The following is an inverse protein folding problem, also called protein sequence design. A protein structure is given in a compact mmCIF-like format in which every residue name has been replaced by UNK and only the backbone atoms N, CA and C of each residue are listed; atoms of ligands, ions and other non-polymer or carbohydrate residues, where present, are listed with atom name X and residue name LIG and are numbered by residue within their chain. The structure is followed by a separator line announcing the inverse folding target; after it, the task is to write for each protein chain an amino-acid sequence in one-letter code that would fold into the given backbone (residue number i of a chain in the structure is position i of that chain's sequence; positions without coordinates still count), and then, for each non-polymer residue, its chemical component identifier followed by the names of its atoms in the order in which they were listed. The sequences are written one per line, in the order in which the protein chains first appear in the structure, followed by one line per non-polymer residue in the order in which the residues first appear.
data_IF_926860348608
#
_entry.id   IF_926860348608
#
_cell.length_a   1.000
_cell.length_b   1.000
_cell.length_c   1.000
_cell.angle_alpha   90.00
_cell.angle_beta   90.00
_cell.angle_gamma   90.00
#
_symmetry.space_group_name_H-M   'P 1'
#
loop_
_entity.id
_entity.type
_entity.pdbx_description
1 polymer ?
#
# COMPACT_ATOMS: atom_id res chain seq x y z
N UNK A 1 20.29 5.41 25.94
CA UNK A 1 20.41 6.59 26.06
C UNK A 1 20.02 7.14 24.18
N UNK A 2 18.94 6.94 24.25
CA UNK A 2 18.47 7.72 23.00
C UNK A 2 18.83 8.85 22.45
N UNK A 3 19.41 9.01 20.94
CA UNK A 3 19.88 10.32 19.99
C UNK A 3 17.78 10.92 20.38
N UNK A 4 18.16 12.00 20.55
CA UNK A 4 16.62 13.12 20.70
C UNK A 4 16.93 13.67 19.40
N UNK A 5 16.28 12.80 18.22
CA UNK A 5 16.29 13.24 16.53
C UNK A 5 15.76 14.81 16.79
N UNK A 6 16.63 15.87 16.98
CA UNK A 6 16.55 17.16 16.56
C UNK A 6 15.47 17.64 15.93
N UNK A 7 13.91 17.84 16.34
CA UNK A 7 13.27 18.18 15.36
C UNK A 7 13.30 20.08 14.89
N UNK A 8 13.29 19.62 13.78
CA UNK A 8 13.44 20.72 12.98
C UNK A 8 12.29 21.29 12.75
N UNK A 9 12.17 22.37 13.30
CA UNK A 9 11.50 23.73 13.07
C UNK A 9 10.45 23.83 12.01
N UNK A 10 9.24 24.10 12.25
CA UNK A 10 8.28 23.77 10.87
C UNK A 10 8.47 24.79 10.09
N UNK A 11 9.51 25.88 10.05
CA UNK A 11 9.82 27.08 9.57
C UNK A 11 11.08 26.13 8.31
N UNK A 12 11.76 25.44 8.89
CA UNK A 12 12.73 24.39 8.59
C UNK A 12 12.35 23.44 7.51
N UNK A 13 11.61 22.78 8.27
CA UNK A 13 10.79 21.48 7.29
C UNK A 13 10.14 22.28 5.62
N UNK A 14 9.21 23.70 6.28
CA UNK A 14 8.40 24.09 4.58
C UNK A 14 9.64 24.82 3.93
N UNK A 15 11.28 25.10 4.04
CA UNK A 15 11.89 25.64 2.89
C UNK A 15 12.42 25.01 2.12
N UNK A 16 11.89 23.52 2.32
CA UNK A 16 11.96 22.53 1.03
C UNK A 16 10.64 21.42 0.97
N UNK A 17 10.26 21.60 -0.24
CA UNK A 17 9.01 21.04 -0.67
C UNK A 17 9.34 20.04 -2.04
N UNK A 18 9.08 18.36 -2.10
CA UNK A 18 9.22 17.92 -2.95
C UNK A 18 10.49 17.74 -3.63
N UNK A 19 11.70 17.64 -2.37
CA UNK A 19 13.08 17.62 -3.49
C UNK A 19 13.94 19.47 -3.50
N UNK A 20 12.37 20.73 -3.91
CA UNK A 20 12.81 21.87 -4.29
C UNK A 20 12.98 22.88 -3.10
N UNK A 21 13.85 23.51 -3.44
CA UNK A 21 13.46 24.83 -2.25
C UNK A 21 11.83 25.63 -2.76
N UNK A 22 11.35 25.89 -1.81
CA UNK A 22 10.08 26.52 -1.36
C UNK A 22 9.47 27.44 -2.60
N UNK A 23 10.33 27.89 -2.32
CA UNK A 23 9.89 29.96 -3.40
C UNK A 23 9.85 29.45 -5.20
N UNK A 24 10.72 27.96 -5.71
CA UNK A 24 10.89 27.69 -7.06
C UNK A 24 9.76 26.67 -6.84
N UNK A 25 9.43 25.49 -6.04
CA UNK A 25 8.15 24.59 -5.67
C UNK A 25 7.09 26.17 -6.13
N UNK A 26 6.67 27.30 -5.32
CA UNK A 26 5.40 28.08 -5.70
C UNK A 26 4.90 28.38 -6.91
N UNK A 27 6.46 29.24 -7.14
CA UNK A 27 6.92 29.50 -8.73
C UNK A 27 5.78 28.33 -10.09
N UNK A 28 6.64 27.07 -9.70
CA UNK A 28 5.97 25.93 -10.43
C UNK A 28 4.53 25.65 -10.17
N UNK A 29 4.15 25.73 -8.77
CA UNK A 29 2.90 25.64 -9.16
C UNK A 29 1.94 26.84 -8.78
N UNK A 30 2.16 27.70 -9.06
CA UNK A 30 1.27 28.99 -9.58
C UNK A 30 1.01 28.98 -11.01
N UNK A 31 2.09 28.79 -11.53
CA UNK A 31 2.19 28.15 -13.24
C UNK A 31 0.93 27.55 -13.66
N UNK A 32 1.53 26.23 -12.61
CA UNK A 32 0.22 24.98 -13.14
C UNK A 32 -0.78 25.11 -13.02
N UNK A 33 -1.50 25.68 -11.74
CA UNK A 33 -2.58 26.23 -11.59
C UNK A 33 -3.13 26.99 -12.29
N UNK A 34 -2.25 28.13 -12.88
CA UNK A 34 -2.96 29.51 -13.63
C UNK A 34 -3.07 28.85 -14.95
N UNK A 35 -2.31 27.99 -15.41
CA UNK A 35 -2.65 27.07 -16.77
C UNK A 35 -4.05 25.87 -16.37
N UNK A 36 -4.47 25.36 -15.59
CA UNK A 36 -5.15 24.42 -15.16
C UNK A 36 -6.22 24.81 -15.40
N UNK A 37 -5.97 26.04 -14.51
CA UNK A 37 -7.93 27.18 -14.21
C UNK A 37 -8.04 27.27 -15.53
N UNK A 38 -7.13 27.80 -16.61
CA UNK A 38 -7.36 28.23 -17.52
C UNK A 38 -8.24 27.71 -18.50
N UNK A 39 -7.92 26.04 -18.46
CA UNK A 39 -8.28 25.09 -19.13
C UNK A 39 -7.17 24.87 -20.55
N UNK A 40 -5.58 25.32 -20.14
CA UNK A 40 -4.71 25.22 -21.18
C UNK A 40 -3.44 24.26 -20.93
N UNK A 41 -3.88 23.35 -20.35
CA UNK A 41 -2.76 22.61 -19.79
C UNK A 41 -2.82 21.44 -20.75
N UNK A 42 -3.66 20.87 -21.19
CA UNK A 42 -3.93 19.41 -22.29
C UNK A 42 -4.60 18.57 -21.12
N UNK A 43 -4.94 17.70 -22.03
CA UNK A 43 -5.12 16.18 -20.98
C UNK A 43 -4.82 15.13 -21.64
N UNK A 44 -3.24 15.23 -21.22
CA UNK A 44 -2.54 13.91 -21.35
C UNK A 44 -1.31 13.24 -20.41
N UNK A 45 -0.53 12.51 -20.06
CA UNK A 45 0.29 12.08 -19.01
C UNK A 45 1.15 12.91 -18.27
N UNK A 46 1.43 14.04 -19.28
CA UNK A 46 2.26 15.36 -18.76
C UNK A 46 1.44 15.89 -17.57
N UNK A 47 0.12 16.40 -18.58
CA UNK A 47 -0.64 17.12 -17.81
C UNK A 47 -1.20 16.62 -16.16
N UNK A 48 -1.40 14.94 -16.15
CA UNK A 48 -1.83 14.42 -15.27
C UNK A 48 -0.16 14.23 -14.27
N UNK A 49 0.40 14.22 -14.02
CA UNK A 49 1.90 14.54 -13.43
C UNK A 49 2.16 15.80 -12.77
N UNK A 50 1.71 16.70 -13.86
CA UNK A 50 1.91 18.25 -13.36
C UNK A 50 0.77 18.49 -12.30
N UNK A 51 -0.38 18.41 -12.43
CA UNK A 51 -1.63 18.60 -11.49
C UNK A 51 -1.33 17.94 -10.59
N UNK A 52 -1.33 15.97 -10.19
CA UNK A 52 -1.25 15.69 -9.43
C UNK A 52 0.16 15.57 -8.55
N UNK A 53 1.17 16.27 -9.02
CA UNK A 53 1.95 16.17 -8.06
C UNK A 53 2.06 17.58 -7.64
N UNK A 54 1.54 18.73 -8.14
CA UNK A 54 1.41 20.07 -7.71
C UNK A 54 0.70 19.73 -6.40
N UNK A 55 -0.07 19.30 -6.12
CA UNK A 55 -1.19 19.00 -5.05
C UNK A 55 -0.69 17.90 -4.14
N UNK A 56 -0.03 17.05 -4.61
CA UNK A 56 0.26 15.73 -3.65
C UNK A 56 1.98 16.65 -3.14
N UNK A 57 2.50 17.25 -3.47
CA UNK A 57 3.89 17.67 -2.98
C UNK A 57 3.28 18.14 -1.78
N UNK A 58 1.69 19.29 -1.85
CA UNK A 58 1.84 20.73 -0.73
C UNK A 58 0.98 19.83 0.37
N UNK A 59 0.27 18.83 -0.16
CA UNK A 59 -0.56 18.29 1.25
C UNK A 59 0.07 17.42 1.59
N UNK A 60 0.70 16.30 1.16
CA UNK A 60 1.03 15.60 1.65
C UNK A 60 2.51 16.04 2.71
N UNK A 61 3.37 17.33 2.47
CA UNK A 61 3.91 18.35 3.47
C UNK A 61 2.78 18.61 4.68
N UNK A 62 1.99 19.49 4.61
CA UNK A 62 0.96 19.36 5.36
C UNK A 62 0.86 18.56 6.19
N UNK A 63 0.66 17.51 5.77
CA UNK A 63 0.08 16.24 6.17
C UNK A 63 1.30 15.47 7.75
N UNK A 64 1.81 15.45 6.83
CA UNK A 64 3.62 15.25 7.86
C UNK A 64 3.98 16.46 8.72
N UNK A 65 3.93 17.23 8.58
CA UNK A 65 4.18 18.62 9.35
C UNK A 65 3.15 18.46 10.80
N UNK A 66 1.98 18.18 10.70
CA UNK A 66 0.66 18.29 11.28
C UNK A 66 1.08 17.18 12.83
N UNK A 67 1.28 17.59 14.03
CA UNK A 67 1.75 16.62 14.67
C UNK A 67 0.99 15.25 14.97
N UNK A 68 -0.34 15.46 15.12
CA UNK A 68 -1.65 15.07 15.70
C UNK A 68 -1.98 14.05 14.33
N UNK A 69 -1.80 14.68 13.33
CA UNK A 69 -2.40 14.22 11.95
C UNK A 69 -1.83 12.92 11.47
N UNK A 70 0.09 13.85 11.56
CA UNK A 70 1.14 12.65 11.73
C UNK A 70 1.15 11.32 12.02
N UNK A 71 1.18 11.43 13.68
CA UNK A 71 1.01 10.26 14.74
C UNK A 71 -0.17 9.53 14.51
N UNK A 72 -1.61 9.78 14.38
CA UNK A 72 -2.85 9.36 14.80
C UNK A 72 -3.47 8.89 13.95
N UNK A 73 -3.31 9.79 12.44
CA UNK A 73 -4.39 9.49 11.29
C UNK A 73 -3.55 8.83 9.83
N UNK A 74 -2.39 9.37 9.49
CA UNK A 74 -1.44 8.65 8.56
C UNK A 74 -0.72 9.75 7.87
N UNK A 75 0.01 10.55 8.11
CA UNK A 75 0.60 11.42 7.74
C UNK A 75 0.14 12.27 6.26
N UNK A 76 1.54 12.29 5.47
CA UNK A 76 0.83 12.80 4.39
C UNK A 76 0.41 12.18 3.01
N UNK A 77 0.15 10.79 3.44
CA UNK A 77 -0.57 10.16 2.55
C UNK A 77 -1.96 10.07 2.55
N UNK A 78 -2.49 10.08 3.83
CA UNK A 78 -4.24 10.71 3.92
C UNK A 78 -4.35 12.08 4.02
N UNK A 79 -3.39 12.91 4.04
CA UNK A 79 -3.35 14.27 3.64
C UNK A 79 -3.78 14.52 2.10
N UNK A 80 -3.05 13.80 1.51
CA UNK A 80 -3.03 13.77 -0.09
C UNK A 80 -4.64 12.91 -0.18
N UNK A 81 -4.97 12.02 0.39
CA UNK A 81 -6.63 11.27 0.06
C UNK A 81 -7.54 12.18 0.95
N UNK A 82 -7.50 12.86 1.75
CA UNK A 82 -8.73 13.76 2.25
C UNK A 82 -8.60 15.38 1.76
N UNK A 83 -7.48 15.42 1.67
CA UNK A 83 -7.35 17.08 1.06
C UNK A 83 -7.56 17.18 -0.34
N UNK A 84 -7.99 15.95 -1.46
CA UNK A 84 -7.36 16.34 -2.79
C UNK A 84 -9.56 15.99 -2.79
N UNK A 85 -10.15 14.80 -1.90
CA UNK A 85 -11.18 14.70 -1.51
C UNK A 85 -12.49 16.19 -1.42
N UNK A 86 -11.47 16.56 -0.48
CA UNK A 86 -11.98 18.03 0.14
C UNK A 86 -11.91 18.88 -0.74
N UNK A 87 -11.20 18.92 -1.93
CA UNK A 87 -10.52 19.91 -3.05
C UNK A 87 -11.43 19.56 -4.30
N UNK A 88 -12.26 18.41 -4.62
CA UNK A 88 -12.85 18.16 -5.66
C UNK A 88 -14.17 18.10 -5.16
N UNK A 89 -14.30 18.52 -3.75
CA UNK A 89 -16.05 18.59 -3.06
C UNK A 89 -16.43 19.93 -3.25
N UNK A 90 -15.29 20.72 -3.22
CA UNK A 90 -15.62 22.04 -3.14
C UNK A 90 -15.34 22.78 -4.58
N UNK A 91 -15.21 21.90 -5.32
CA UNK A 91 -15.09 22.07 -6.78
C UNK A 91 -13.70 23.00 -7.36
N UNK A 92 -12.85 22.78 -6.12
CA UNK A 92 -11.29 23.66 -6.56
C UNK A 92 -10.28 22.70 -7.33
N UNK A 93 -10.66 21.75 -8.10
CA UNK A 93 -9.60 21.65 -8.87
C UNK A 93 -11.31 21.26 -10.31
N UNK A 94 -10.77 21.89 -11.65
CA UNK A 94 -11.66 21.54 -12.59
C UNK A 94 -11.98 19.98 -13.13
N UNK A 95 -13.80 19.68 -13.35
CA UNK A 95 -13.89 18.83 -13.67
C UNK A 95 -12.63 17.97 -14.74
N UNK A 96 -12.33 18.44 -15.36
CA UNK A 96 -11.86 17.84 -17.28
C UNK A 96 -10.46 16.80 -16.39
N UNK A 97 -10.05 17.77 -15.18
CA UNK A 97 -8.81 17.22 -14.64
C UNK A 97 -9.12 15.92 -13.76
N UNK A 98 -10.17 16.27 -12.95
CA UNK A 98 -10.69 15.34 -12.01
C UNK A 98 -10.99 14.05 -12.99
N UNK A 99 -11.66 13.64 -14.14
CA UNK A 99 -12.14 12.79 -15.20
C UNK A 99 -10.54 12.42 -15.81
N UNK A 100 -9.73 12.90 -16.11
CA UNK A 100 -8.16 12.84 -16.79
C UNK A 100 -7.60 11.74 -15.38
N UNK A 101 -7.27 12.46 -14.16
CA UNK A 101 -7.02 11.48 -12.82
C UNK A 101 -7.88 10.20 -13.06
N UNK A 102 -9.18 9.96 -13.01
CA UNK A 102 -10.01 9.21 -12.89
C UNK A 102 -9.55 7.81 -13.77
N UNK A 103 -9.57 8.51 -15.40
CA UNK A 103 -8.99 7.82 -16.89
C UNK A 103 -7.94 7.38 -16.61
N UNK A 104 -6.90 8.38 -15.77
CA UNK A 104 -5.45 7.72 -15.79
C UNK A 104 -4.91 6.35 -14.86
N UNK A 105 -5.49 6.83 -13.69
CA UNK A 105 -5.23 5.77 -12.49
C UNK A 105 -6.06 4.84 -12.43
N UNK A 106 -7.58 4.78 -13.21
CA UNK A 106 -8.28 3.53 -12.70
C UNK A 106 -9.13 3.02 -14.18
N UNK A 107 -9.41 4.25 -15.05
CA UNK A 107 -9.54 3.88 -16.25
C UNK A 107 -9.15 3.21 -17.11
N UNK A 108 -9.07 3.45 -18.23
CA UNK A 108 -8.55 2.19 -19.48
C UNK A 108 -7.26 2.24 -19.42
N UNK A 109 -6.43 3.69 -18.93
CA UNK A 109 -4.83 3.37 -18.85
C UNK A 109 -4.65 2.55 -17.62
N UNK A 110 -5.47 2.51 -16.42
CA UNK A 110 -5.28 2.12 -15.51
C UNK A 110 -3.71 1.78 -14.96
N UNK A 111 -2.89 2.77 -14.35
CA UNK A 111 -1.49 2.61 -14.22
C UNK A 111 -1.21 1.88 -12.90
N UNK A 112 -2.63 1.92 -12.33
CA UNK A 112 -3.05 1.59 -10.65
C UNK A 112 -2.41 0.00 -10.60
N UNK A 113 -3.11 -0.92 -11.88
CA UNK A 113 -2.38 -2.08 -12.10
C UNK A 113 -0.78 -2.66 -12.02
N UNK A 114 -0.03 -1.42 -12.82
CA UNK A 114 1.52 -1.24 -12.44
C UNK A 114 1.95 -0.98 -11.33
N UNK A 115 1.44 -0.04 -10.40
CA UNK A 115 1.89 -0.23 -9.12
C UNK A 115 1.62 -1.34 -8.19
N UNK A 116 0.34 -1.43 -8.46
CA UNK A 116 -0.20 -3.22 -7.73
C UNK A 116 1.04 -4.03 -8.24
N UNK A 117 1.54 -4.81 -9.38
CA UNK A 117 1.84 -5.79 -9.55
C UNK A 117 3.36 -5.64 -9.13
N UNK A 118 3.71 -4.60 -9.38
CA UNK A 118 5.24 -3.82 -9.32
C UNK A 118 5.69 -3.92 -7.29
N UNK A 119 4.31 -3.61 -6.22
CA UNK A 119 4.74 -3.89 -5.12
C UNK A 119 4.35 -5.16 -4.34
N UNK A 120 3.80 -6.29 -5.63
CA UNK A 120 3.87 -7.68 -5.20
C UNK A 120 4.61 -8.58 -5.56
N UNK A 121 5.12 -7.89 -7.05
CA UNK A 121 6.53 -8.54 -7.27
C UNK A 121 7.75 -8.44 -6.11
N UNK A 122 7.60 -7.50 -5.78
CA UNK A 122 8.66 -6.53 -5.23
C UNK A 122 9.05 -6.91 -3.68
N UNK A 123 7.63 -6.86 -2.97
CA UNK A 123 7.65 -7.29 -1.22
C UNK A 123 7.85 -8.47 -1.10
N UNK A 124 7.19 -9.74 -2.49
CA UNK A 124 7.42 -11.20 -2.31
C UNK A 124 9.25 -11.24 -2.52
N UNK A 125 9.73 -10.88 -3.62
CA UNK A 125 10.82 -11.35 -4.04
C UNK A 125 11.83 -10.29 -3.04
N UNK A 126 11.54 -9.41 -2.07
CA UNK A 126 12.50 -9.02 -1.40
C UNK A 126 12.96 -9.88 -0.55
N UNK A 127 12.20 -11.01 0.13
CA UNK A 127 12.39 -11.58 1.40
C UNK A 127 13.80 -12.65 0.25
N UNK A 128 14.25 -13.20 1.80
CA UNK A 128 15.26 -14.42 1.70
C UNK A 128 14.32 -15.62 0.89
N UNK A 129 15.23 -16.45 0.41
CA UNK A 129 14.43 -18.06 0.12
C UNK A 129 14.40 -18.76 1.50
N UNK A 130 14.92 -18.65 2.28
CA UNK A 130 15.41 -19.26 3.28
C UNK A 130 13.95 -19.11 3.88
N UNK A 131 14.27 -17.41 4.59
CA UNK A 131 13.02 -16.76 5.30
C UNK A 131 11.97 -17.19 4.65
N UNK A 132 11.27 -17.27 3.42
CA UNK A 132 9.87 -17.45 3.00
C UNK A 132 9.69 -19.02 3.22
N UNK A 133 10.52 -20.09 2.46
CA UNK A 133 10.24 -21.46 2.42
C UNK A 133 9.92 -21.36 4.24
N UNK A 134 10.96 -20.68 5.34
CA UNK A 134 10.50 -21.79 6.72
C UNK A 134 9.30 -20.62 6.93
N UNK A 135 9.32 -19.63 6.33
CA UNK A 135 7.82 -18.64 7.33
C UNK A 135 6.30 -19.61 6.52
N UNK A 136 6.58 -20.68 5.45
CA UNK A 136 5.17 -21.53 5.17
C UNK A 136 5.20 -22.27 6.59
N UNK A 137 6.12 -22.83 7.36
CA UNK A 137 6.22 -24.09 8.39
C UNK A 137 5.11 -23.65 9.37
N UNK A 138 5.80 -22.16 10.22
CA UNK A 138 5.03 -21.75 11.07
C UNK A 138 4.79 -20.45 11.08
N UNK A 139 5.23 -19.57 9.98
CA UNK A 139 4.48 -17.76 10.41
C UNK A 139 2.90 -18.06 9.52
N UNK A 140 3.28 -18.52 8.60
CA UNK A 140 2.06 -18.59 8.05
C UNK A 140 0.42 -19.46 8.70
N UNK A 141 0.99 -20.40 9.26
CA UNK A 141 -0.31 -21.10 9.86
C UNK A 141 -0.81 -20.03 11.03
N UNK A 142 0.48 -18.89 11.90
CA UNK A 142 0.13 -18.59 12.92
C UNK A 142 -0.77 -17.58 12.32
N UNK A 143 -0.53 -16.60 11.03
CA UNK A 143 -1.05 -15.58 10.79
C UNK A 143 -2.58 -15.93 9.97
N UNK A 144 -2.49 -16.98 9.33
CA UNK A 144 -4.04 -17.54 9.08
C UNK A 144 -4.83 -17.78 10.44
N UNK A 145 -4.03 -18.27 11.82
CA UNK A 145 -4.72 -18.51 12.73
C UNK A 145 -5.47 -17.09 13.16
N UNK A 146 -4.50 -15.90 13.40
CA UNK A 146 -4.86 -14.26 13.67
C UNK A 146 -5.77 -13.80 12.90
N UNK A 147 -6.11 -14.05 11.03
CA UNK A 147 -6.98 -14.18 10.56
C UNK A 147 -8.55 -15.02 10.69
N UNK A 148 -8.37 -16.03 11.35
CA UNK A 148 -9.17 -16.84 11.76
C UNK A 148 -10.13 -16.39 12.93
N UNK A 149 -9.01 -16.12 14.06
CA UNK A 149 -9.65 -14.79 14.96
C UNK A 149 -10.32 -13.90 15.09
N UNK A 150 -9.92 -13.40 14.19
CA UNK A 150 -10.33 -11.62 13.64
C UNK A 150 -11.41 -11.85 12.87
N UNK A 151 -11.21 -12.86 12.24
CA UNK A 151 -12.91 -13.29 11.55
C UNK A 151 -14.20 -13.76 12.42
N UNK A 152 -13.63 -14.26 13.61
CA UNK A 152 -14.74 -15.18 14.34
C UNK A 152 -14.83 -13.19 15.61
N UNK A 153 -13.85 -12.94 16.04
CA UNK A 153 -14.12 -12.17 16.72
C UNK A 153 -15.04 -10.79 15.98
N UNK A 154 -15.02 -10.28 15.02
CA UNK A 154 -15.34 -9.17 13.35
C UNK A 154 -16.62 -9.93 13.59
N UNK A 155 -17.44 -10.87 13.52
CA UNK A 155 -18.47 -11.58 12.94
C UNK A 155 -19.32 -11.60 14.50
N UNK A 156 -18.85 -11.69 15.69
CA UNK A 156 -19.60 -11.74 17.24
C UNK A 156 -19.69 -10.57 17.08
N UNK A 157 -18.94 -9.09 17.36
CA UNK A 157 -18.96 -7.80 17.61
C UNK A 157 -19.98 -6.95 16.31
N UNK A 158 -20.04 -7.82 14.70
CA UNK A 158 -20.84 -7.39 13.59
C UNK A 158 -22.36 -7.94 14.31
N UNK A 159 -22.91 -8.85 14.43
CA UNK A 159 -23.74 -9.24 15.14
C UNK A 159 -24.54 -8.85 16.34
N UNK A 160 -23.49 -8.48 17.32
CA UNK A 160 -23.84 -7.12 18.11
C UNK A 160 -24.31 -6.17 17.48
N UNK A 161 -24.37 -5.16 16.49
CA UNK A 161 -24.49 -4.00 15.81
C UNK A 161 -25.63 -4.29 14.77
N UNK A 162 -26.00 -5.95 14.34
CA UNK A 162 -27.15 -6.11 13.15
C UNK A 162 -26.35 -6.27 11.61
N UNK A 163 -25.22 -6.34 11.91
CA UNK A 163 -23.64 -6.26 11.07
C UNK A 163 -24.00 -7.84 10.43
N UNK A 164 -24.39 -8.68 9.08
CA UNK A 164 -24.18 -9.19 8.77
C UNK A 164 -22.67 -10.14 9.02
N UNK A 165 -22.15 -10.98 9.05
CA UNK A 165 -21.31 -11.43 9.17
C UNK A 165 -20.12 -11.70 7.58
N UNK A 166 -20.71 -11.81 7.12
CA UNK A 166 -20.30 -11.55 5.74
C UNK A 166 -19.57 -9.78 5.27
N UNK A 167 -20.21 -9.32 5.75
CA UNK A 167 -19.89 -7.82 5.33
C UNK A 167 -18.89 -7.46 6.81
N UNK A 168 -19.10 -7.90 7.61
CA UNK A 168 -17.93 -8.05 8.43
C UNK A 168 -16.38 -8.26 8.27
N UNK A 169 -16.16 -9.37 7.79
CA UNK A 169 -15.50 -10.22 7.26
C UNK A 169 -14.76 -9.46 5.92
N UNK A 170 -15.84 -9.12 5.08
CA UNK A 170 -15.47 -8.32 3.58
C UNK A 170 -14.86 -7.01 4.01
N UNK A 171 -15.54 -6.20 4.65
CA UNK A 171 -15.70 -4.77 4.96
C UNK A 171 -14.65 -4.11 5.97
N UNK A 172 -14.42 -5.27 7.02
CA UNK A 172 -13.58 -4.77 7.96
C UNK A 172 -12.30 -5.52 8.09
N UNK A 173 -12.72 -7.14 8.75
CA UNK A 173 -11.74 -8.27 8.96
C UNK A 173 -10.38 -8.24 7.70
N UNK A 174 -11.04 -8.19 6.32
CA UNK A 174 -9.96 -8.38 5.20
C UNK A 174 -9.02 -6.85 4.84
N UNK A 175 -9.99 -5.58 4.96
CA UNK A 175 -9.24 -4.37 4.93
C UNK A 175 -8.22 -4.43 6.42
N UNK A 176 -8.75 -4.72 7.43
CA UNK A 176 -7.54 -4.76 8.80
C UNK A 176 -6.27 -5.55 8.51
N UNK A 177 -6.87 -6.58 8.09
CA UNK A 177 -5.88 -7.95 8.10
C UNK A 177 -4.73 -7.76 6.57
N UNK A 178 -5.40 -7.03 6.08
CA UNK A 178 -4.56 -6.89 4.46
C UNK A 178 -3.31 -5.40 4.77
N UNK A 179 -2.42 -5.59 3.79
CA UNK A 179 -1.03 -5.40 3.82
C UNK A 179 -1.21 -3.36 3.85
N UNK A 180 -1.87 -3.25 4.61
CA UNK A 180 -2.19 -1.26 4.64
C UNK A 180 -2.48 -0.82 3.78
N UNK A 181 -2.79 0.90 2.58
CA UNK A 181 -3.12 1.13 2.06
C UNK A 181 -2.58 0.51 0.45
N UNK A 182 -1.20 0.80 0.27
CA UNK A 182 -0.95 0.59 -1.48
C UNK A 182 -1.07 -1.21 -2.14
N UNK A 183 -0.76 -1.96 -0.72
CA UNK A 183 -0.69 -3.30 -1.26
C UNK A 183 -1.91 -4.26 -0.44
N UNK A 184 -2.89 -3.20 0.18
CA UNK A 184 -4.09 -3.99 0.92
C UNK A 184 -5.06 -3.47 0.35
N UNK A 185 -5.53 -2.48 0.38
CA UNK A 185 -6.97 -1.88 0.73
C UNK A 185 -7.18 -1.32 -1.25
N UNK A 186 -6.31 -1.17 -1.38
CA UNK A 186 -6.07 -0.76 -3.05
C UNK A 186 -6.53 -1.78 -3.91
N UNK A 187 -5.33 -3.31 -4.36
CA UNK A 187 -6.22 -4.08 -4.52
C UNK A 187 -7.09 -5.20 -3.82
N UNK A 188 -7.41 -5.02 -2.60
CA UNK A 188 -8.91 -5.48 -2.43
C UNK A 188 -9.80 -4.33 -3.06
N UNK A 189 -9.92 -3.49 -3.09
CA UNK A 189 -11.36 -2.79 -3.65
C UNK A 189 -11.40 -3.47 -5.24
N UNK A 190 -10.35 -3.21 -6.17
CA UNK A 190 -10.44 -4.11 -7.45
C UNK A 190 -11.02 -5.58 -7.35
N UNK A 191 -10.79 -6.57 -6.25
CA UNK A 191 -11.46 -7.56 -6.18
C UNK A 191 -12.71 -7.21 -5.67
N UNK A 192 -13.22 -6.58 -5.11
CA UNK A 192 -14.37 -6.20 -4.30
C UNK A 192 -15.66 -6.32 -5.79
N UNK A 193 -14.96 -4.76 -6.76
CA UNK A 193 -15.40 -4.30 -7.75
C UNK A 193 -15.89 -5.23 -8.86
N UNK A 194 -14.98 -5.98 -9.09
CA UNK A 194 -14.57 -7.73 -9.76
C UNK A 194 -15.78 -8.32 -9.39
N UNK A 195 -15.86 -8.66 -8.38
CA UNK A 195 -17.50 -9.55 -7.63
C UNK A 195 -18.25 -9.20 -7.88
N UNK A 196 -18.35 -8.06 -7.10
CA UNK A 196 -19.95 -7.13 -7.14
C UNK A 196 -20.47 -6.56 -7.60
N UNK A 197 -19.38 -6.13 -8.58
CA UNK A 197 -19.94 -4.83 -9.53
C UNK A 197 -20.07 -3.60 -9.22
N UNK A 198 -19.91 -3.33 -7.89
CA UNK A 198 -19.66 -1.84 -6.83
C UNK A 198 -18.77 -1.28 -7.25
N UNK A 199 -18.58 0.23 -7.30
CA UNK A 199 -17.25 0.86 -7.69
C UNK A 199 -15.86 0.66 -6.67
N UNK A 200 -15.15 0.63 -7.22
CA UNK A 200 -13.68 0.20 -6.49
C UNK A 200 -13.59 1.15 -4.88
N UNK A 201 -13.58 2.49 -5.57
CA UNK A 201 -13.47 4.01 -4.99
C UNK A 201 -14.48 4.05 -3.70
N UNK A 202 -15.81 2.91 -3.66
CA UNK A 202 -16.70 3.10 -2.66
C UNK A 202 -16.57 2.02 -1.38
N UNK A 203 -15.77 0.70 -1.84
CA UNK A 203 -15.02 -0.23 -1.17
C UNK A 203 -13.78 0.62 -0.18
N UNK A 204 -12.59 0.98 -1.14
CA UNK A 204 -11.43 1.82 -0.99
C UNK A 204 -11.94 2.84 0.22
N UNK A 205 -12.98 3.45 -0.01
CA UNK A 205 -12.86 4.82 0.99
C UNK A 205 -13.15 4.19 1.92
N UNK A 206 -14.26 3.13 2.35
CA UNK A 206 -14.55 2.59 3.54
C UNK A 206 -13.23 1.73 4.42
N UNK A 207 -12.82 1.24 3.52
CA UNK A 207 -11.62 -0.37 3.62
C UNK A 207 -10.55 0.78 4.60
N UNK A 208 -10.07 1.96 3.62
CA UNK A 208 -9.03 2.99 4.39
C UNK A 208 -9.47 3.75 5.65
N UNK A 209 -10.47 4.51 5.84
CA UNK A 209 -10.98 4.49 7.64
C UNK A 209 -10.62 3.59 8.43
N UNK A 210 -12.03 2.69 7.83
CA UNK A 210 -11.74 1.23 9.01
C UNK A 210 -10.06 0.88 9.21
N UNK A 211 -9.47 0.45 8.42
CA UNK A 211 -7.63 0.98 8.71
C UNK A 211 -7.24 1.60 9.81
N UNK A 212 -7.24 2.92 9.10
CA UNK A 212 -6.80 4.18 9.97
C UNK A 212 -6.86 3.94 11.46
N UNK A 213 -8.33 3.70 11.54
CA UNK A 213 -9.04 3.46 13.00
C UNK A 213 -8.09 2.31 13.80
N UNK A 214 -8.38 1.15 12.64
CA UNK A 214 -7.51 0.00 13.24
C UNK A 214 -6.21 0.12 13.93
N UNK A 215 -5.59 0.47 12.73
CA UNK A 215 -3.59 1.00 13.09
C UNK A 215 -3.86 1.80 14.50
N UNK A 216 -4.22 2.20 14.74
CA UNK A 216 -4.94 2.92 16.09
C UNK A 216 -4.71 2.26 17.54
N UNK A 217 -5.40 1.01 17.47
CA UNK A 217 -5.97 0.17 18.31
C UNK A 217 -5.18 -0.88 18.14
N UNK A 218 -4.00 -1.24 17.01
CA UNK A 218 -2.57 -2.00 16.86
C UNK A 218 -1.80 -1.67 17.66
N UNK A 219 -1.59 -0.45 17.50
CA UNK A 219 -0.84 0.67 18.49
C UNK A 219 -0.50 0.24 20.02
N UNK A 220 -1.66 0.38 20.44
CA UNK A 220 -2.23 0.09 21.82
C UNK A 220 -2.35 -0.75 22.48
N UNK A 221 -2.76 -1.73 21.61
CA UNK A 221 -3.00 -3.26 21.62
C UNK A 221 -1.13 -3.80 21.73
N UNK A 222 0.09 -3.38 20.95
CA UNK A 222 1.34 -3.75 20.58
C UNK A 222 1.99 -2.92 22.32
N UNK A 223 1.77 -1.85 22.28
CA UNK A 223 2.30 -1.29 23.79
C UNK A 223 1.28 -2.04 25.13
N UNK A 224 0.73 -2.82 24.98
CA UNK A 224 -0.07 -3.50 26.15
C UNK A 224 0.53 -4.82 26.17
N UNK A 225 0.86 -5.55 25.11
CA UNK A 225 1.32 -6.74 24.64
C UNK A 225 2.84 -6.67 25.07
N UNK A 226 3.64 -5.63 25.09
CA UNK A 226 5.03 -5.53 25.37
C UNK A 226 4.61 -5.39 26.64
N UNK A 227 3.81 -4.50 27.38
CA UNK A 227 4.03 -4.38 28.81
C UNK A 227 3.65 -5.62 29.41
N UNK A 228 2.57 -6.60 29.04
CA UNK A 228 2.58 -8.04 29.30
C UNK A 228 3.72 -8.78 29.04
N UNK A 229 4.38 -9.19 27.97
CA UNK A 229 5.71 -9.86 28.31
C UNK A 229 6.67 -9.32 29.11
N UNK A 230 6.89 -8.53 29.35
CA UNK A 230 7.16 -8.01 30.76
C UNK A 230 7.18 -8.50 32.15
N UNK A 231 5.51 -8.22 32.43
CA UNK A 231 5.08 -8.65 33.89
C UNK A 231 5.03 -10.15 33.39
N UNK A 232 4.38 -10.61 32.45
CA UNK A 232 4.96 -12.61 32.31
C UNK A 232 6.08 -13.06 31.12
N UNK A 233 7.46 -13.05 31.69
CA UNK A 233 8.01 -13.36 30.88
C UNK A 233 8.00 -14.60 30.14
N UNK A 234 7.26 -15.63 30.68
CA UNK A 234 6.81 -16.78 30.01
C UNK A 234 5.85 -16.90 28.65
N UNK A 235 5.09 -15.78 28.74
CA UNK A 235 4.59 -15.48 27.52
C UNK A 235 5.13 -14.42 26.15
N UNK A 236 6.54 -14.39 26.66
CA UNK A 236 7.72 -13.43 25.96
C UNK A 236 8.76 -14.33 25.33
N UNK A 237 9.07 -14.11 23.95
CA UNK A 237 10.11 -14.79 23.46
C UNK A 237 11.56 -13.69 24.11
N UNK A 238 12.62 -13.82 22.89
CA UNK A 238 13.61 -13.14 23.03
C UNK A 238 13.63 -11.60 22.77
N UNK A 239 12.28 -10.93 23.00
CA UNK A 239 11.81 -10.31 22.36
C UNK A 239 12.63 -9.09 21.02
N UNK A 240 12.97 -9.77 20.19
CA UNK A 240 14.21 -9.19 19.31
C UNK A 240 13.64 -10.34 17.81
N UNK A 241 12.92 -11.48 17.90
CA UNK A 241 13.05 -12.20 16.51
C UNK A 241 11.58 -12.88 16.94
N UNK A 242 10.66 -13.00 15.83
CA UNK A 242 9.21 -13.24 15.32
C UNK A 242 9.62 -15.00 15.69
N UNK A 243 11.03 -15.36 14.80
CA UNK A 243 10.67 -16.66 15.31
C UNK A 243 12.61 -16.97 15.14
N UNK A 244 13.44 -17.92 15.88
CA UNK A 244 14.76 -17.82 16.09
C UNK A 244 14.82 -18.25 14.07
N UNK A 245 15.13 -17.25 13.31
CA UNK A 245 15.93 -17.38 12.35
C UNK A 245 17.27 -17.27 12.88
N UNK A 246 17.89 -18.00 12.19
CA UNK A 246 19.73 -18.16 12.44
C UNK A 246 19.97 -16.89 11.56
N UNK A 247 20.37 -15.77 12.06
CA UNK A 247 20.80 -14.67 11.70
C UNK A 247 21.94 -14.97 10.75
N UNK A 248 22.55 -15.41 9.71
CA UNK A 248 23.34 -15.92 8.67
C UNK A 248 22.03 -16.26 7.99
N UNK A 249 20.62 -16.06 7.94
CA UNK A 249 19.22 -16.35 6.79
C UNK A 249 18.81 -15.23 6.42
N UNK A 250 19.11 -13.85 6.84
CA UNK A 250 19.27 -12.84 6.75
C UNK A 250 20.33 -12.42 5.73
N UNK A 251 19.49 -11.70 4.56
CA UNK A 251 20.18 -11.33 3.42
C UNK A 251 20.87 -10.19 4.32
N UNK A 252 22.45 -10.53 3.90
CA UNK A 252 23.00 -9.06 4.06
C UNK A 252 22.42 -8.26 3.26
N UNK A 253 22.18 -6.70 3.23
CA UNK A 253 21.89 -5.72 2.55
C UNK A 253 23.41 -5.65 1.20
N UNK A 254 23.54 -6.41 0.36
CA UNK A 254 24.08 -6.29 -0.48
C UNK A 254 24.23 -5.41 -1.50
N UNK A 255 24.73 -4.03 -0.97
CA UNK A 255 24.21 -2.90 -1.89
C UNK A 255 24.97 -3.18 -3.17
N UNK A 256 24.15 -4.16 -4.18
CA UNK A 256 24.19 -4.39 -5.69
C UNK A 256 23.90 -2.94 -6.37
N UNK A 257 25.15 -2.60 -7.25
CA UNK A 257 24.73 -1.72 -8.06
C UNK A 257 24.00 -1.76 -8.89
N UNK A 258 22.71 -1.12 -9.02
CA UNK A 258 21.74 -1.13 -9.77
C UNK A 258 21.55 -0.48 -10.64
N UNK A 259 21.43 -0.53 -12.42
CA UNK A 259 21.96 -0.14 -13.75
C UNK A 259 20.29 -0.19 -14.11
N UNK A 260 20.77 0.91 -15.42
CA UNK A 260 19.17 1.15 -16.38
C UNK A 260 18.82 -0.12 -16.89
N UNK A 261 20.00 -1.21 -17.24
CA UNK A 261 19.21 -2.41 -17.69
C UNK A 261 18.37 -3.38 -16.68
N UNK A 262 18.40 -3.17 -15.48
CA UNK A 262 17.75 -4.33 -14.24
C UNK A 262 16.70 -3.82 -14.14
N UNK A 263 16.06 -2.16 -14.38
CA UNK A 263 15.07 -1.97 -14.67
C UNK A 263 13.47 -2.09 -15.63
N UNK A 264 14.53 -2.47 -16.91
CA UNK A 264 13.81 -2.98 -17.79
C UNK A 264 13.62 -4.07 -17.67
N UNK A 265 14.48 -4.94 -17.04
CA UNK A 265 14.22 -6.19 -16.65
C UNK A 265 12.72 -6.88 -15.62
N UNK A 266 13.02 -5.68 -14.79
CA UNK A 266 12.08 -5.72 -13.31
C UNK A 266 10.64 -5.05 -13.95
N UNK A 267 10.54 -4.50 -15.19
CA UNK A 267 9.53 -4.44 -15.77
C UNK A 267 9.01 -5.43 -16.63
N UNK A 268 9.58 -5.85 -17.33
CA UNK A 268 9.47 -6.90 -18.40
C UNK A 268 8.97 -8.06 -17.50
N UNK A 269 9.24 -8.23 -16.24
CA UNK A 269 8.98 -9.13 -15.41
C UNK A 269 7.72 -9.45 -14.42
N UNK A 270 7.04 -7.99 -14.02
CA UNK A 270 6.26 -7.27 -13.65
C UNK A 270 4.74 -7.84 -14.58
N UNK A 271 5.40 -7.02 -16.10
CA UNK A 271 4.35 -7.28 -17.06
C UNK A 271 4.12 -8.66 -17.38
N UNK A 272 4.78 -9.75 -16.81
CA UNK A 272 4.87 -11.19 -17.44
C UNK A 272 4.32 -11.81 -16.39
N UNK A 273 4.54 -11.16 -14.99
CA UNK A 273 3.52 -12.23 -14.04
C UNK A 273 2.24 -11.55 -13.73
N UNK A 274 1.57 -10.57 -14.32
CA UNK A 274 0.59 -10.25 -14.48
C UNK A 274 -0.08 -11.17 -15.75
N UNK A 275 0.64 -10.54 -16.79
CA UNK A 275 0.05 -11.95 -17.95
C UNK A 275 -0.01 -12.92 -17.79
N UNK A 276 0.78 -13.80 -16.73
CA UNK A 276 0.22 -14.97 -16.63
C UNK A 276 -0.67 -14.84 -15.58
N UNK A 277 -1.25 -14.57 -14.64
CA UNK A 277 -1.90 -14.56 -13.48
C UNK A 277 -3.39 -13.68 -14.82
N UNK A 278 -3.39 -13.16 -15.57
CA UNK A 278 -4.79 -12.70 -16.28
C UNK A 278 -4.66 -13.78 -17.32
N UNK A 279 -4.11 -14.94 -17.98
CA UNK A 279 -4.21 -16.11 -18.73
C UNK A 279 -4.54 -17.12 -17.64
N UNK A 280 -3.82 -17.06 -16.41
CA UNK A 280 -5.25 -18.16 -15.19
C UNK A 280 -6.31 -17.49 -14.78
N UNK A 281 -6.51 -16.38 -14.69
CA UNK A 281 -7.52 -15.66 -14.01
C UNK A 281 -8.87 -15.74 -15.33
N UNK A 282 -8.64 -15.71 -16.80
CA UNK A 282 -9.39 -15.43 -17.59
C UNK A 282 -9.96 -16.68 -18.50
N UNK A 283 -8.42 -17.61 -18.73
CA UNK A 283 -8.75 -18.89 -19.32
C UNK A 283 -8.29 -20.13 -18.70
N UNK A 284 -7.36 -20.18 -18.37
CA UNK A 284 -7.08 -21.57 -17.84
C UNK A 284 -7.71 -22.20 -16.69
N UNK A 285 -7.78 -21.10 -15.70
CA UNK A 285 -8.31 -21.55 -14.19
C UNK A 285 -9.27 -20.33 -14.12
N UNK A 286 -10.59 -19.96 -14.47
CA UNK A 286 -11.26 -18.26 -14.10
C UNK A 286 -11.83 -19.10 -12.54
N UNK A 287 -12.01 -20.27 -12.39
CA UNK A 287 -12.94 -20.43 -11.18
C UNK A 287 -12.18 -21.65 -10.50
N UNK A 288 -11.52 -21.74 -9.22
CA UNK A 288 -11.40 -22.92 -8.28
C UNK A 288 -12.01 -23.27 -7.18
N UNK A 289 -12.60 -24.41 -7.52
CA UNK A 289 -13.92 -24.28 -6.41
C UNK A 289 -15.25 -23.94 -6.35
N UNK A 290 -15.53 -23.23 -7.67
CA UNK A 290 -16.27 -22.44 -7.84
C UNK A 290 -16.49 -21.11 -7.20
N UNK A 291 -14.64 -20.35 -6.96
CA UNK A 291 -15.29 -19.61 -6.72
C UNK A 291 -13.92 -18.67 -7.64
N UNK A 292 -14.53 -17.55 -8.34
CA UNK A 292 -13.41 -16.38 -9.28
C UNK A 292 -12.42 -16.17 -8.34
N UNK A 293 -11.15 -16.49 -9.27
CA UNK A 293 -9.52 -15.95 -8.53
C UNK A 293 -9.19 -14.89 -9.38
N UNK A 294 -9.20 -13.62 -8.73
CA UNK A 294 -8.54 -12.54 -9.64
C UNK A 294 -7.25 -12.66 -9.69
N UNK A 295 -6.81 -11.94 -10.73
CA UNK A 295 -5.47 -11.52 -11.53
C UNK A 295 -4.62 -11.44 -10.86
N UNK A 296 -4.49 -10.42 -9.57
CA UNK A 296 -3.58 -10.60 -8.69
C UNK A 296 -3.38 -11.33 -7.80
N UNK A 297 -4.55 -12.27 -7.36
CA UNK A 297 -4.34 -13.46 -6.36
C UNK A 297 -3.68 -14.62 -6.76
N UNK A 298 -3.85 -15.10 -8.39
CA UNK A 298 -2.47 -15.51 -9.47
C UNK A 298 -1.50 -15.20 -9.45
N UNK A 299 -1.25 -13.57 -9.81
CA UNK A 299 0.07 -13.07 -9.55
C UNK A 299 0.91 -13.51 -8.27
N UNK A 300 0.46 -13.17 -7.10
CA UNK A 300 1.46 -13.56 -5.54
C UNK A 300 1.16 -15.28 -5.87
N UNK A 301 0.48 -16.22 -5.97
CA UNK A 301 0.93 -17.25 -6.54
C UNK A 301 2.70 -17.49 -7.61
N UNK A 302 2.19 -16.82 -8.23
CA UNK A 302 3.14 -17.23 -9.16
C UNK A 302 4.62 -15.99 -9.10
N UNK A 303 4.47 -15.29 -7.95
CA UNK A 303 5.77 -14.48 -7.76
C UNK A 303 6.53 -15.21 -6.73
N UNK A 304 5.17 -16.25 -5.47
CA UNK A 304 5.68 -17.02 -4.32
C UNK A 304 6.12 -17.95 -4.83
N UNK A 305 5.75 -18.81 -6.17
CA UNK A 305 6.29 -19.67 -6.73
C UNK A 305 8.04 -19.52 -7.48
N UNK A 306 8.07 -18.52 -7.92
CA UNK A 306 9.58 -18.17 -8.65
C UNK A 306 10.24 -17.50 -7.43
N UNK A 307 10.36 -17.35 -6.14
CA UNK A 307 11.20 -16.53 -4.78
C UNK A 307 11.69 -18.37 -4.60
N UNK A 308 10.50 -18.99 -4.10
CA UNK A 308 10.92 -20.64 -3.80
C UNK A 308 11.38 -21.20 -4.74
N UNK A 309 12.00 -21.25 -6.30
CA UNK A 309 12.53 -21.95 -6.77
C UNK A 309 14.11 -21.09 -6.86
N UNK A 310 13.59 -19.70 -6.49
CA UNK A 310 14.99 -19.35 -6.78
C UNK A 310 15.85 -18.59 -7.68
N UNK A 311 14.53 -18.34 -8.70
CA UNK A 311 15.00 -18.35 -10.05
C UNK A 311 15.31 -16.83 -10.12
N UNK A 312 14.90 -15.89 -9.68
CA UNK A 312 15.22 -14.41 -9.50
C UNK A 312 16.06 -14.13 -8.06
N UNK A 313 17.51 -13.60 -7.87
CA UNK A 313 17.91 -13.48 -6.93
C UNK A 313 18.32 -11.92 -6.72
N UNK A 314 18.17 -11.07 -7.58
CA UNK A 314 18.59 -9.72 -8.09
C UNK A 314 18.32 -9.07 -8.17
N UNK A 315 16.69 -9.18 -7.91
CA UNK A 315 15.69 -7.69 -8.30
C UNK A 315 15.01 -7.35 -7.19
N UNK A 316 15.58 -7.57 -5.83
CA UNK A 316 14.69 -7.40 -4.31
C UNK A 316 14.77 -6.40 -3.76
N UNK A 317 15.81 -5.37 -3.78
CA UNK A 317 16.63 -3.93 -3.84
C UNK A 317 15.74 -3.05 -4.56
N UNK A 318 15.17 -3.36 -5.76
CA UNK A 318 14.87 -2.74 -6.75
C UNK A 318 13.25 -2.18 -6.19
N UNK A 319 12.22 -2.49 -5.99
CA UNK A 319 10.98 -2.53 -5.94
C UNK A 319 10.79 -1.67 -4.26
N UNK A 320 11.52 -1.52 -3.36
CA UNK A 320 11.21 -0.69 -2.33
C UNK A 320 11.85 0.83 -2.53
N UNK A 321 12.59 0.84 -3.74
CA UNK A 321 13.30 2.30 -3.86
C UNK A 321 12.40 3.24 -5.31
N UNK A 322 12.10 2.56 -6.30
CA UNK A 322 10.82 2.88 -7.00
C UNK A 322 9.45 3.70 -6.52
N UNK A 323 8.88 3.17 -5.92
CA UNK A 323 7.46 3.52 -5.10
C UNK A 323 7.32 4.12 -3.80
N UNK A 324 8.28 3.81 -2.81
CA UNK A 324 8.46 4.85 -1.61
C UNK A 324 9.36 6.04 -2.03
#
# INVERSE_FOLDING_TARGET
MGEEKNKKSVVEEMKELGGMPWWLYLLCAAIILAVTFTDTLGYDAMAFIAVTTVMAIILNKIGNILPIWNTYIGGGLLMVFFGTAILKQLNLIPEGYVELIGNIVQGDVNILNVFIISLITGSILSLDRKVLLRSFGGYIPSILGGLVGAAVFGCVAGIIFGIRPIDMVIKYVLPIMGDGNGAGAVPLSQIYEQISGEPAANYYSFAIIVLTIANLFCIVAGALLNRLGQVKPELTGDGTNIMPVDSNLIKEDVKVKVTLNDYTGALLLCGTIYAVGRLFSKVLLPSVFGAQIHTFAYSIIFVVIIAALGIVLIIASFFFSFFL
#
